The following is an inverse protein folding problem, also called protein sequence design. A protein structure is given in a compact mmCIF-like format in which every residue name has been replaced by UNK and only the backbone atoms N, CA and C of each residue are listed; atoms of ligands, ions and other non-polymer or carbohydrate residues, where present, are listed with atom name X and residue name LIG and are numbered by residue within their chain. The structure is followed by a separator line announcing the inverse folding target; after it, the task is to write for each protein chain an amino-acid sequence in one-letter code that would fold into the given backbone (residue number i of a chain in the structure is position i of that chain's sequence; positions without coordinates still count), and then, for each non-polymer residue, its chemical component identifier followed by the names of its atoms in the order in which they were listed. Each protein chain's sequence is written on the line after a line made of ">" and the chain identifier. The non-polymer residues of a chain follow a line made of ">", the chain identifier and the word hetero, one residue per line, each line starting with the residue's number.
data_IF_007694906216
#
_entry.id   IF_007694906216
#
_cell.length_a   1.000
_cell.length_b   1.000
_cell.length_c   1.000
_cell.angle_alpha   90.00
_cell.angle_beta   90.00
_cell.angle_gamma   90.00
#
_symmetry.space_group_name_H-M   'P 1'
#
loop_
_entity.id
_entity.type
_entity.pdbx_description
1 polymer ?
#
# COMPACT_ATOMS: atom_id res chain seq x y z
N UNK A 1 30.94 97.53 25.11
CA UNK A 1 29.87 96.90 26.44
C UNK A 1 29.16 95.77 25.45
N UNK A 2 28.92 96.87 23.92
CA UNK A 2 27.74 96.09 23.30
C UNK A 2 28.48 94.70 22.38
N UNK A 3 29.66 94.50 22.39
CA UNK A 3 30.19 93.57 21.96
C UNK A 3 29.71 92.02 22.75
N UNK A 4 29.77 92.38 24.18
CA UNK A 4 29.68 91.30 25.15
C UNK A 4 28.47 90.90 25.20
N UNK A 5 27.24 91.41 25.15
CA UNK A 5 26.10 91.15 25.16
C UNK A 5 25.38 90.83 23.84
N UNK A 6 26.11 90.71 22.62
CA UNK A 6 25.69 90.27 21.41
C UNK A 6 26.39 88.74 21.76
N UNK A 7 27.80 88.64 22.15
CA UNK A 7 28.32 87.03 22.30
C UNK A 7 27.37 86.51 23.51
N UNK A 8 27.04 87.26 24.80
CA UNK A 8 25.89 86.33 25.66
C UNK A 8 25.04 86.02 25.15
N UNK A 9 23.93 86.18 24.23
CA UNK A 9 22.71 85.94 23.52
C UNK A 9 23.08 84.89 22.68
N UNK A 10 24.34 84.79 21.93
CA UNK A 10 24.72 83.90 20.85
C UNK A 10 25.15 82.58 21.89
N UNK A 11 25.31 82.57 23.04
CA UNK A 11 25.84 81.40 23.69
C UNK A 11 24.20 80.71 24.61
N UNK A 12 23.62 81.63 24.54
CA UNK A 12 22.22 80.87 24.79
C UNK A 12 21.08 80.46 23.80
N UNK A 13 21.61 80.82 22.78
CA UNK A 13 20.67 80.34 21.58
C UNK A 13 21.23 78.99 21.18
N UNK A 14 23.25 79.14 21.11
CA UNK A 14 23.16 77.72 20.91
C UNK A 14 22.90 76.35 22.30
N UNK A 15 23.04 76.89 23.26
CA UNK A 15 22.81 75.72 24.29
C UNK A 15 20.97 75.53 24.41
N UNK A 16 20.09 76.66 23.80
CA UNK A 16 18.60 76.23 24.15
C UNK A 16 18.63 75.14 22.68
N UNK A 17 19.58 75.64 21.48
CA UNK A 17 19.58 74.15 20.62
C UNK A 17 20.41 72.95 21.03
N UNK A 18 21.15 73.41 21.90
CA UNK A 18 21.94 72.05 22.40
C UNK A 18 20.70 70.97 23.42
N UNK A 19 20.60 71.71 24.07
CA UNK A 19 18.93 70.89 24.78
C UNK A 19 18.50 70.69 24.05
N UNK A 20 17.59 71.04 23.36
CA UNK A 20 16.67 71.08 21.87
C UNK A 20 17.00 69.80 21.20
N UNK A 21 18.20 69.48 20.81
CA UNK A 21 18.81 68.54 20.07
C UNK A 21 19.44 67.48 21.23
N UNK A 22 19.31 67.33 21.95
CA UNK A 22 19.87 66.32 23.53
C UNK A 22 18.26 65.77 23.25
N UNK A 23 17.21 66.60 23.68
CA UNK A 23 15.96 66.33 23.88
C UNK A 23 15.23 65.40 22.67
N UNK A 24 15.86 65.67 21.16
CA UNK A 24 15.45 64.66 20.41
C UNK A 24 16.45 63.51 19.90
N UNK A 25 17.58 63.18 20.19
CA UNK A 25 18.33 62.91 20.46
C UNK A 25 17.59 61.60 21.55
N UNK A 26 17.34 61.90 23.15
CA UNK A 26 16.38 60.90 23.84
C UNK A 26 14.94 60.47 22.92
N UNK A 27 14.59 61.17 22.23
CA UNK A 27 13.55 60.49 21.86
C UNK A 27 13.42 59.53 20.50
N UNK A 28 14.61 60.26 19.57
CA UNK A 28 14.46 59.16 18.49
C UNK A 28 15.33 57.68 19.44
N UNK A 29 16.39 57.80 20.42
CA UNK A 29 16.92 56.98 20.92
C UNK A 29 15.45 55.86 21.67
N UNK A 30 14.75 56.54 22.07
CA UNK A 30 12.91 55.66 22.61
C UNK A 30 12.35 55.35 21.61
N UNK A 31 11.97 55.78 20.87
CA UNK A 31 11.53 55.11 18.78
C UNK A 31 12.36 54.28 18.35
N UNK A 32 13.71 54.27 18.44
CA UNK A 32 14.74 53.25 18.09
C UNK A 32 14.52 51.73 18.86
N UNK A 33 14.32 52.15 20.27
CA UNK A 33 14.37 51.18 21.58
C UNK A 33 12.56 50.12 21.25
N UNK A 34 11.80 50.99 20.91
CA UNK A 34 10.58 50.62 20.51
C UNK A 34 10.01 50.03 19.32
N UNK A 35 10.76 50.69 18.37
CA UNK A 35 10.98 49.34 16.90
C UNK A 35 11.59 48.72 16.94
N UNK A 36 12.54 48.73 17.62
CA UNK A 36 13.60 47.13 17.44
C UNK A 36 12.32 46.14 18.83
N UNK A 37 12.15 46.96 19.90
CA UNK A 37 11.26 45.94 20.60
C UNK A 37 9.93 45.44 19.80
N UNK A 38 9.41 45.92 19.32
CA UNK A 38 8.22 45.68 17.86
C UNK A 38 8.20 44.43 17.26
N UNK A 39 9.65 44.88 16.57
CA UNK A 39 10.43 43.83 15.15
C UNK A 39 10.66 42.60 16.17
N UNK A 40 11.52 42.52 16.75
CA UNK A 40 11.72 41.19 17.93
C UNK A 40 10.68 39.99 18.30
N UNK A 41 9.38 41.19 18.55
CA UNK A 41 7.85 40.41 18.78
C UNK A 41 7.57 39.94 17.90
N UNK A 42 7.23 40.66 16.83
CA UNK A 42 6.64 39.83 15.40
C UNK A 42 7.68 38.98 14.89
N UNK A 43 9.00 38.94 15.15
CA UNK A 43 9.73 37.82 14.78
C UNK A 43 9.49 36.49 15.57
N UNK A 44 9.31 36.51 16.53
CA UNK A 44 9.17 35.62 17.73
C UNK A 44 7.88 34.80 17.01
N UNK A 45 6.70 35.59 17.03
CA UNK A 45 5.54 35.34 16.58
C UNK A 45 5.79 34.31 15.15
N UNK A 46 5.81 34.54 14.43
CA UNK A 46 6.26 34.30 13.14
C UNK A 46 7.16 32.93 12.75
N UNK A 47 8.44 33.09 13.87
CA UNK A 47 9.17 31.61 14.11
C UNK A 47 8.25 30.93 14.61
N UNK A 48 7.39 30.80 15.61
CA UNK A 48 6.65 29.87 16.77
C UNK A 48 5.59 29.26 15.52
N UNK A 49 4.90 30.39 14.97
CA UNK A 49 3.90 29.76 13.87
C UNK A 49 4.28 29.09 12.82
N UNK A 50 5.73 29.21 12.05
CA UNK A 50 6.00 28.53 11.02
C UNK A 50 6.41 26.95 11.62
N UNK A 51 7.02 26.96 12.93
CA UNK A 51 7.15 25.94 14.01
C UNK A 51 6.21 25.27 13.85
N UNK A 52 5.29 25.31 14.82
CA UNK A 52 4.19 25.01 14.79
C UNK A 52 3.48 24.35 13.50
N UNK A 53 3.19 24.82 12.59
CA UNK A 53 2.64 24.37 11.31
C UNK A 53 3.80 23.29 10.81
N UNK A 54 5.02 23.24 10.90
CA UNK A 54 6.14 22.65 10.60
C UNK A 54 5.69 21.48 11.19
N UNK A 55 5.66 21.38 12.41
CA UNK A 55 5.41 20.36 13.31
C UNK A 55 4.20 19.35 13.09
N UNK A 56 3.03 19.93 12.86
CA UNK A 56 1.30 20.18 12.75
C UNK A 56 1.29 19.05 11.28
N UNK A 57 2.38 19.68 10.49
CA UNK A 57 2.19 19.41 9.05
C UNK A 57 2.54 17.74 8.96
N UNK A 58 4.25 17.88 9.65
CA UNK A 58 5.23 16.59 9.68
C UNK A 58 4.23 15.33 10.11
N UNK A 59 3.11 15.83 11.54
CA UNK A 59 2.52 14.58 12.37
C UNK A 59 1.36 14.08 11.35
N UNK A 60 1.17 15.09 10.53
CA UNK A 60 -0.10 14.87 9.34
C UNK A 60 0.66 13.77 8.43
N UNK A 61 1.61 14.21 8.01
CA UNK A 61 2.42 13.01 6.89
C UNK A 61 2.76 12.20 7.61
N UNK A 62 3.25 11.77 8.61
CA UNK A 62 3.46 10.67 9.38
C UNK A 62 2.14 9.88 9.76
N UNK A 63 1.09 10.13 10.05
CA UNK A 63 -0.33 9.92 10.20
C UNK A 63 -0.98 8.91 8.74
N UNK A 64 -0.53 9.68 7.63
CA UNK A 64 -0.70 9.53 6.17
C UNK A 64 0.26 8.43 5.51
N UNK A 65 0.89 8.18 6.24
CA UNK A 65 2.31 7.48 5.81
C UNK A 65 2.15 6.03 6.14
N UNK A 66 1.22 6.20 7.42
CA UNK A 66 1.17 5.04 9.05
C UNK A 66 -0.17 4.27 7.83
N UNK A 67 -1.06 5.34 7.70
CA UNK A 67 -2.65 5.15 6.64
C UNK A 67 -2.17 4.04 5.19
N UNK A 68 -1.10 4.45 4.95
CA UNK A 68 -0.76 4.31 3.05
C UNK A 68 0.14 2.98 3.82
N UNK A 69 0.86 2.92 4.66
CA UNK A 69 1.36 1.59 4.39
C UNK A 69 0.49 0.66 5.53
N UNK A 70 -0.56 0.99 6.47
CA UNK A 70 -1.63 -0.27 6.72
C UNK A 70 -2.15 -0.14 5.24
N UNK A 71 -2.64 0.01 4.28
CA UNK A 71 -3.17 0.11 3.68
C UNK A 71 -3.04 -0.96 2.45
N UNK A 72 -1.54 -0.91 1.79
CA UNK A 72 -0.41 -0.87 1.21
C UNK A 72 -0.44 -2.68 1.64
N UNK A 73 -0.26 -2.77 2.74
CA UNK A 73 -0.36 -4.42 3.66
C UNK A 73 -1.43 -4.75 3.57
N UNK A 74 -2.63 -4.40 3.43
CA UNK A 74 -4.20 -5.17 3.24
C UNK A 74 -4.16 -5.08 1.80
N UNK A 75 -3.32 -4.63 0.93
CA UNK A 75 -3.84 -4.85 -0.73
C UNK A 75 -2.54 -5.94 -1.19
N UNK A 76 -1.51 -5.66 -0.40
CA UNK A 76 -0.58 -7.12 -0.67
C UNK A 76 -0.64 -8.42 -0.02
N UNK A 77 -2.07 -8.75 1.17
CA UNK A 77 -2.53 -9.71 1.37
C UNK A 77 -3.46 -9.96 0.84
N UNK A 78 -4.08 -9.36 0.05
CA UNK A 78 -5.72 -9.21 -1.20
C UNK A 78 -4.71 -10.04 -2.33
N UNK A 79 -3.90 -9.44 -2.90
CA UNK A 79 -3.41 -9.63 -3.83
C UNK A 79 -2.72 -11.37 -3.69
N UNK A 80 -1.84 -11.64 -2.59
CA UNK A 80 -1.12 -12.73 -2.46
C UNK A 80 -2.33 -13.67 -1.93
N UNK A 81 -3.51 -13.34 -1.26
CA UNK A 81 -4.43 -14.40 -1.33
C UNK A 81 -5.40 -14.76 -2.84
N UNK A 82 -5.35 -14.01 -3.70
CA UNK A 82 -5.61 -14.09 -5.54
C UNK A 82 -4.82 -15.15 -5.73
N UNK A 83 -3.56 -14.83 -5.60
CA UNK A 83 -2.38 -15.69 -6.52
C UNK A 83 -2.92 -16.94 -6.13
N UNK A 84 -2.59 -16.94 -4.54
CA UNK A 84 -2.81 -18.49 -3.84
C UNK A 84 -4.20 -19.17 -4.43
N UNK A 85 -5.01 -18.67 -4.46
CA UNK A 85 -6.12 -19.04 -5.18
C UNK A 85 -5.94 -19.64 -6.58
N UNK A 86 -4.91 -19.17 -7.54
CA UNK A 86 -4.84 -19.25 -9.15
C UNK A 86 -3.96 -20.10 -9.17
N UNK A 87 -2.96 -20.13 -8.18
CA UNK A 87 -2.50 -21.24 -8.21
C UNK A 87 -2.81 -22.77 -7.43
N UNK A 88 -3.74 -22.82 -7.05
CA UNK A 88 -4.83 -24.14 -6.34
C UNK A 88 -5.66 -24.75 -7.67
N UNK A 89 -6.16 -23.48 -8.37
CA UNK A 89 -6.89 -23.79 -9.43
C UNK A 89 -6.54 -24.31 -10.98
N UNK A 90 -4.79 -23.86 -10.74
CA UNK A 90 -4.53 -24.04 -11.77
C UNK A 90 -3.67 -25.66 -11.84
N UNK A 91 -3.66 -25.78 -10.24
CA UNK A 91 -2.93 -27.60 -9.80
C UNK A 91 -4.28 -28.07 -10.41
N UNK A 92 -5.56 -27.94 -9.73
CA UNK A 92 -6.90 -28.75 -9.94
C UNK A 92 -6.78 -28.77 -11.27
N UNK A 93 -6.55 -27.75 -12.39
CA UNK A 93 -6.79 -28.25 -13.96
C UNK A 93 -5.93 -29.41 -14.36
N UNK A 94 -4.55 -28.69 -13.88
CA UNK A 94 -3.56 -29.61 -14.30
C UNK A 94 -3.89 -30.96 -13.92
N UNK A 95 -3.83 -31.30 -12.64
CA UNK A 95 -4.60 -32.85 -12.26
C UNK A 95 -5.26 -33.45 -12.85
N UNK A 96 -6.77 -32.60 -13.65
CA UNK A 96 -7.53 -33.14 -14.36
C UNK A 96 -6.84 -33.60 -15.47
N UNK A 97 -5.77 -32.43 -16.09
CA UNK A 97 -5.47 -32.73 -17.46
C UNK A 97 -4.18 -34.33 -17.25
N UNK A 98 -3.92 -34.22 -16.46
CA UNK A 98 -2.43 -35.33 -16.25
C UNK A 98 -3.63 -36.51 -15.95
N UNK A 99 -4.54 -36.69 -15.25
CA UNK A 99 -5.71 -37.81 -15.19
C UNK A 99 -5.86 -38.42 -16.36
N UNK A 100 -6.50 -37.58 -17.13
CA UNK A 100 -6.98 -38.20 -18.04
C UNK A 100 -6.09 -38.41 -19.30
N UNK A 101 -4.72 -37.67 -19.44
CA UNK A 101 -3.39 -38.09 -20.25
C UNK A 101 -3.22 -39.30 -19.88
N UNK A 102 -3.33 -39.85 -18.83
CA UNK A 102 -2.75 -41.42 -18.20
C UNK A 102 -3.48 -42.29 -18.73
N UNK A 103 -5.41 -41.93 -18.53
CA UNK A 103 -6.17 -42.95 -19.35
C UNK A 103 -5.89 -43.21 -20.59
N UNK A 104 -5.75 -41.77 -21.31
CA UNK A 104 -5.59 -42.01 -22.99
C UNK A 104 -4.47 -42.57 -23.06
N UNK A 105 -2.95 -42.37 -22.15
CA UNK A 105 -1.84 -43.18 -22.68
C UNK A 105 -2.21 -44.84 -22.57
N UNK A 106 -2.38 -45.22 -21.44
CA UNK A 106 -3.56 -47.22 -21.69
C UNK A 106 -4.06 -47.43 -23.05
N UNK A 107 -5.13 -46.42 -23.36
CA UNK A 107 -5.86 -47.21 -24.10
C UNK A 107 -5.15 -46.21 -25.92
N UNK A 108 -4.96 -45.66 -25.79
CA UNK A 108 -3.49 -45.49 -26.79
C UNK A 108 -2.65 -46.52 -27.29
N UNK A 109 -1.75 -47.22 -25.64
CA UNK A 109 -1.06 -48.18 -26.33
C UNK A 109 -1.91 -49.67 -26.70
N UNK A 110 -2.65 -49.95 -26.20
CA UNK A 110 -3.75 -51.12 -26.42
C UNK A 110 -4.66 -50.81 -27.58
N UNK A 111 -5.09 -49.78 -28.19
CA UNK A 111 -5.59 -49.40 -29.50
C UNK A 111 -4.38 -50.04 -30.93
N UNK A 112 -3.26 -49.15 -30.01
CA UNK A 112 -2.10 -49.46 -31.51
C UNK A 112 -1.66 -51.03 -31.53
N UNK A 113 -1.99 -51.80 -30.91
CA UNK A 113 -1.00 -53.31 -31.11
C UNK A 113 -1.91 -54.29 -30.10
N UNK A 114 -3.67 -54.25 -30.67
CA UNK A 114 -4.74 -55.86 -30.81
C UNK A 114 -3.72 -56.59 -31.66
N UNK A 115 -2.79 -57.19 -30.84
CA UNK A 115 -1.81 -58.23 -31.85
C UNK A 115 -2.83 -59.29 -32.62
N UNK A 116 -3.17 -59.85 -33.47
CA UNK A 116 -3.63 -60.97 -34.33
C UNK A 116 -4.31 -61.80 -33.45
N UNK A 117 -3.52 -62.48 -32.65
CA UNK A 117 -3.94 -63.27 -31.93
C UNK A 117 -5.74 -63.21 -31.24
N UNK A 118 -5.64 -61.97 -30.62
CA UNK A 118 -6.74 -61.67 -30.32
C UNK A 118 -8.03 -60.92 -30.84
N UNK A 119 -7.68 -61.16 -32.49
CA UNK A 119 -8.73 -60.70 -33.08
C UNK A 119 -9.60 -62.11 -34.02
N UNK A 120 -9.32 -63.20 -33.61
CA UNK A 120 -9.65 -64.54 -34.24
C UNK A 120 -11.06 -64.92 -33.03
N UNK A 121 -11.66 -64.32 -32.33
CA UNK A 121 -12.73 -64.96 -30.79
C UNK A 121 -13.07 -63.53 -30.80
N UNK A 122 -14.34 -63.47 -31.64
CA UNK A 122 -15.27 -62.45 -31.65
C UNK A 122 -15.60 -61.75 -30.54
N UNK A 123 -16.11 -62.67 -29.48
CA UNK A 123 -16.28 -62.29 -28.09
C UNK A 123 -15.63 -61.20 -27.40
N UNK A 124 -14.16 -61.39 -27.54
CA UNK A 124 -13.11 -60.76 -27.12
C UNK A 124 -12.66 -59.54 -27.45
N UNK A 125 -12.98 -59.73 -28.95
CA UNK A 125 -12.89 -58.07 -29.70
C UNK A 125 -14.12 -57.31 -28.83
N UNK A 126 -15.53 -57.53 -28.83
CA UNK A 126 -16.39 -57.04 -28.70
C UNK A 126 -16.27 -56.34 -27.13
N UNK A 127 -15.63 -57.50 -26.05
CA UNK A 127 -15.72 -57.07 -24.67
C UNK A 127 -14.52 -55.96 -24.48
N UNK A 128 -13.11 -56.21 -25.30
CA UNK A 128 -11.91 -55.19 -25.48
C UNK A 128 -12.89 -53.82 -25.77
N UNK A 129 -13.68 -53.71 -27.25
CA UNK A 129 -14.07 -52.15 -27.01
C UNK A 129 -15.05 -51.38 -25.99
N UNK A 130 -15.64 -52.73 -25.26
CA UNK A 130 -16.51 -52.24 -24.11
C UNK A 130 -15.89 -51.64 -23.06
N UNK A 131 -14.70 -52.04 -22.62
CA UNK A 131 -13.88 -52.20 -21.62
C UNK A 131 -13.05 -50.57 -21.86
N UNK A 132 -12.56 -50.33 -22.98
CA UNK A 132 -11.69 -49.49 -23.94
C UNK A 132 -12.34 -48.35 -23.74
N UNK A 133 -14.09 -48.14 -23.64
CA UNK A 133 -15.15 -47.17 -24.29
C UNK A 133 -15.64 -46.71 -22.83
N UNK A 134 -15.82 -47.97 -22.24
CA UNK A 134 -15.73 -47.94 -20.61
C UNK A 134 -15.00 -47.25 -19.41
N UNK A 135 -13.59 -47.19 -19.75
CA UNK A 135 -12.52 -46.60 -18.99
C UNK A 135 -12.34 -45.12 -18.96
N UNK A 136 -12.63 -44.56 -20.07
CA UNK A 136 -13.19 -42.61 -20.15
C UNK A 136 -14.17 -42.44 -19.76
N UNK A 137 -14.59 -43.50 -19.40
CA UNK A 137 -16.74 -42.97 -19.19
C UNK A 137 -16.21 -42.88 -17.45
N UNK A 138 -15.36 -44.29 -16.85
CA UNK A 138 -15.38 -44.24 -15.68
C UNK A 138 -14.07 -43.39 -15.35
N UNK A 139 -13.10 -42.74 -15.62
CA UNK A 139 -12.25 -41.77 -15.79
C UNK A 139 -12.56 -40.24 -14.85
N UNK A 140 -14.28 -40.40 -16.04
CA UNK A 140 -14.70 -39.13 -16.39
C UNK A 140 -15.91 -39.04 -14.36
N UNK A 141 -16.36 -40.13 -14.78
CA UNK A 141 -17.00 -40.39 -13.04
C UNK A 141 -16.22 -40.33 -11.83
N UNK A 142 -15.17 -40.94 -11.76
CA UNK A 142 -14.22 -40.45 -10.68
C UNK A 142 -13.35 -39.24 -10.48
N UNK A 143 -13.36 -38.68 -12.05
CA UNK A 143 -12.72 -37.02 -11.30
C UNK A 143 -14.61 -36.68 -10.96
N UNK A 144 -15.35 -36.29 -11.28
CA UNK A 144 -16.90 -36.35 -10.45
C UNK A 144 -16.60 -36.27 -9.35
N UNK A 145 -17.27 -37.83 -9.30
CA UNK A 145 -16.69 -38.23 -7.83
C UNK A 145 -15.58 -37.62 -6.97
N UNK A 146 -14.63 -37.46 -7.23
CA UNK A 146 -13.45 -36.97 -5.95
C UNK A 146 -13.39 -35.66 -5.94
N UNK A 147 -14.21 -34.43 -7.74
CA UNK A 147 -14.63 -32.65 -7.02
C UNK A 147 -15.40 -33.61 -5.91
N UNK A 148 -16.59 -34.03 -6.02
CA UNK A 148 -17.40 -33.89 -5.45
C UNK A 148 -17.34 -34.06 -3.81
N UNK A 149 -16.50 -34.85 -3.71
CA UNK A 149 -15.86 -36.01 -2.53
C UNK A 149 -14.92 -34.58 -2.14
N UNK A 150 -14.35 -34.00 -2.54
CA UNK A 150 -13.44 -32.58 -2.19
C UNK A 150 -14.07 -31.80 -1.92
N UNK A 151 -15.35 -31.45 -2.25
CA UNK A 151 -15.98 -30.04 -2.09
C UNK A 151 -17.08 -30.75 -0.31
N UNK A 152 -17.64 -32.20 -0.88
CA UNK A 152 -18.46 -32.56 0.35
C UNK A 152 -17.41 -32.68 1.68
N UNK A 153 -16.16 -33.07 1.96
CA UNK A 153 -15.22 -33.00 2.59
C UNK A 153 -14.88 -31.61 3.19
N UNK A 154 -15.38 -30.28 2.44
CA UNK A 154 -14.77 -29.41 2.84
C UNK A 154 -16.02 -28.78 3.00
N UNK A 155 -17.21 -29.17 2.83
CA UNK A 155 -18.33 -28.60 3.54
C UNK A 155 -18.87 -28.95 4.77
N UNK A 156 -18.30 -30.56 5.09
CA UNK A 156 -18.48 -31.21 6.76
C UNK A 156 -17.40 -30.25 7.37
N UNK A 157 -16.30 -30.50 7.25
CA UNK A 157 -15.15 -29.94 7.96
C UNK A 157 -15.48 -28.61 8.11
N UNK A 158 -16.48 -27.71 7.56
CA UNK A 158 -16.81 -26.14 7.84
C UNK A 158 -17.79 -26.69 8.45
N UNK A 159 -18.71 -27.22 8.83
CA UNK A 159 -19.80 -27.48 9.92
C UNK A 159 -19.78 -28.05 10.80
N UNK A 160 -18.40 -28.46 11.65
CA UNK A 160 -17.69 -29.05 12.77
C UNK A 160 -17.26 -28.07 13.64
N UNK A 161 -16.36 -26.86 12.62
CA UNK A 161 -15.67 -25.86 12.94
C UNK A 161 -16.85 -24.65 14.30
N UNK A 162 -18.18 -25.09 13.70
CA UNK A 162 -18.81 -23.73 14.75
C UNK A 162 -20.00 -24.61 15.72
N UNK A 163 -19.84 -25.82 16.24
CA UNK A 163 -20.11 -26.53 17.57
C UNK A 163 -19.01 -26.90 18.66
#
# INVERSE_FOLDING_TARGET
>A
MASDEGNMSVLDNLRMIKNATSDLESQVNGVRRMLIDMLDDDEELHMLHLTKNNYGTGAAVELMLHTIQNTEAIVMLKLDAKRNYLIIVDLLMTLVTTLVAVSNFFVNAFTMNVVSWLKDLDWVYWTWIAVAAAFPVASYFTSIWYIRKAAGVNIALSAHKHD
#
